data_IF_997207542883
#
_entry.id   IF_997207542883
#
_cell.length_a   1.000
_cell.length_b   1.000
_cell.length_c   1.000
_cell.angle_alpha   90.00
_cell.angle_beta   90.00
_cell.angle_gamma   90.00
#
_symmetry.space_group_name_H-M   'P 1'
#
loop_
_entity.id
_entity.type
_entity.pdbx_description
1 polymer ?
#
# COMPACT_ATOMS: atom_id res chain seq x y z
N UNK A 1 19.92 0.01 4.33
CA UNK A 1 19.50 0.35 4.08
C UNK A 1 18.98 -0.56 4.57
N UNK A 2 18.32 -1.01 4.78
CA UNK A 2 17.93 -2.00 4.80
C UNK A 2 17.01 -1.67 5.47
N UNK A 3 16.64 -1.37 5.26
CA UNK A 3 15.32 -1.89 5.31
C UNK A 3 14.40 -1.90 6.25
N UNK A 4 14.16 -1.08 6.56
CA UNK A 4 13.75 -0.78 7.41
C UNK A 4 12.19 -0.87 6.46
N UNK A 5 11.50 -1.15 5.52
CA UNK A 5 10.34 -0.83 5.37
C UNK A 5 9.77 -1.91 6.13
N UNK A 6 9.08 -1.42 6.76
CA UNK A 6 8.28 -2.14 8.15
C UNK A 6 6.70 -1.92 7.76
N UNK A 7 5.88 -3.02 7.06
CA UNK A 7 4.13 -2.93 7.55
C UNK A 7 4.16 -3.71 8.56
N UNK A 8 3.31 -3.28 8.99
CA UNK A 8 2.83 -4.12 10.28
C UNK A 8 1.17 -3.89 10.35
N UNK A 9 0.79 -5.11 10.01
CA UNK A 9 -0.98 -5.50 10.41
C UNK A 9 -1.31 -6.16 11.17
N UNK A 10 -2.26 -4.98 12.16
CA UNK A 10 -2.93 -5.76 13.50
C UNK A 10 -3.40 -6.84 13.33
N UNK A 11 -4.00 -7.85 14.15
CA UNK A 11 -4.86 -8.54 13.84
C UNK A 11 -4.68 -9.51 12.05
N UNK A 12 -4.11 -9.55 12.16
CA UNK A 12 -3.85 -10.18 10.70
C UNK A 12 -4.11 -11.61 10.76
N UNK A 13 -4.48 -11.38 9.75
CA UNK A 13 -4.49 -12.95 9.34
C UNK A 13 -4.24 -12.60 7.65
N UNK A 14 -3.71 -12.13 7.44
CA UNK A 14 -3.32 -11.89 6.21
C UNK A 14 -2.87 -13.24 5.28
N UNK A 15 -3.61 -13.31 4.60
CA UNK A 15 -3.06 -14.07 3.65
C UNK A 15 -2.68 -13.70 2.83
N UNK A 16 -1.98 -14.30 2.25
CA UNK A 16 -0.94 -14.14 1.77
C UNK A 16 -0.85 -14.40 0.15
N UNK A 17 -1.70 -14.06 -0.41
CA UNK A 17 -1.83 -15.10 -1.18
C UNK A 17 -1.31 -14.48 -2.62
N UNK A 18 -1.14 -13.91 -3.20
CA UNK A 18 -0.28 -14.00 -4.17
C UNK A 18 -1.33 -12.55 -5.32
N UNK A 19 -2.31 -12.65 -4.84
CA UNK A 19 -3.29 -12.05 -5.43
C UNK A 19 -2.59 -10.83 -6.28
N UNK A 20 -1.33 -9.88 -5.12
CA UNK A 20 -1.02 -7.99 -5.69
C UNK A 20 -0.02 -8.90 -6.94
N UNK A 21 -1.12 -7.42 -8.01
CA UNK A 21 -0.26 -7.03 -9.20
C UNK A 21 0.07 -6.26 -9.25
N UNK A 22 1.33 -5.72 -9.40
CA UNK A 22 2.49 -4.54 -9.57
C UNK A 22 2.32 -3.85 -10.75
N UNK A 23 1.69 -4.46 -12.02
CA UNK A 23 1.44 -3.96 -13.34
C UNK A 23 -0.42 -3.45 -13.16
N UNK A 24 -1.13 -3.70 -12.44
CA UNK A 24 -2.52 -2.93 -12.12
C UNK A 24 -2.10 -1.71 -11.19
N UNK A 25 -2.97 -0.75 -11.43
CA UNK A 25 -3.77 0.06 -10.46
C UNK A 25 -4.32 -0.09 -9.15
N UNK A 26 -3.94 0.50 -8.20
CA UNK A 26 -4.43 0.30 -6.99
C UNK A 26 -5.07 1.27 -6.11
N UNK A 27 -5.64 1.51 -4.90
CA UNK A 27 -5.88 2.68 -4.36
C UNK A 27 -6.27 2.17 -2.72
N UNK A 28 -6.44 3.19 -1.83
CA UNK A 28 -6.63 2.36 -0.76
C UNK A 28 -8.60 2.27 -0.80
N UNK A 29 -8.88 1.09 0.03
CA UNK A 29 -10.16 1.14 0.34
C UNK A 29 -10.04 2.18 0.75
N UNK A 30 -12.18 2.41 0.32
CA UNK A 30 -12.51 4.09 1.03
C UNK A 30 -12.55 4.09 2.21
N UNK A 31 -12.21 2.76 3.19
CA UNK A 31 -13.17 2.81 4.13
C UNK A 31 -11.97 2.83 5.15
N UNK A 32 -10.97 3.22 4.43
CA UNK A 32 -9.46 3.33 5.18
C UNK A 32 -8.96 5.05 5.52
N UNK A 33 -9.15 5.24 6.65
CA UNK A 33 -8.43 6.54 7.31
C UNK A 33 -6.75 6.59 7.77
N UNK A 34 -6.18 7.62 6.81
CA UNK A 34 -4.90 7.82 7.08
C UNK A 34 -4.83 8.68 8.19
N UNK A 35 -3.90 8.61 8.96
CA UNK A 35 -3.56 9.21 10.37
C UNK A 35 -2.02 9.33 9.96
N UNK A 36 -1.61 10.50 9.04
CA UNK A 36 0.01 10.57 9.60
C UNK A 36 0.62 10.97 11.18
N UNK A 37 1.88 10.22 11.58
CA UNK A 37 2.68 10.18 12.08
C UNK A 37 3.99 10.49 12.42
N UNK A 38 5.14 10.84 12.95
CA UNK A 38 6.22 11.37 12.87
C UNK A 38 6.63 9.83 12.29
N UNK A 39 6.68 8.50 12.36
CA UNK A 39 6.97 7.47 12.06
C UNK A 39 6.15 7.05 10.50
N UNK A 40 5.81 7.54 10.15
CA UNK A 40 4.98 7.20 8.87
C UNK A 40 3.31 7.60 8.87
N UNK A 41 2.57 6.48 8.96
CA UNK A 41 1.35 6.74 8.96
C UNK A 41 0.62 5.40 9.78
N UNK A 42 -0.50 5.92 10.54
CA UNK A 42 -1.56 4.99 10.72
C UNK A 42 -2.71 4.41 9.46
N UNK A 43 -3.08 3.69 9.67
CA UNK A 43 -4.23 3.41 8.34
C UNK A 43 -4.97 2.44 9.59
N UNK A 44 -5.84 2.91 9.34
CA UNK A 44 -7.45 2.19 9.95
C UNK A 44 -8.29 1.61 9.29
N UNK A 45 -9.05 0.91 8.77
CA UNK A 45 -10.24 0.11 8.31
C UNK A 45 -11.31 0.57 8.62
N UNK A 46 -12.09 0.99 8.76
CA UNK A 46 -13.47 1.45 9.66
C UNK A 46 -13.60 -0.20 9.10
N UNK A 47 -14.23 -1.16 7.77
CA UNK A 47 -14.72 -1.88 8.04
C UNK A 47 -14.05 -3.13 8.84
N UNK A 48 -12.64 -3.26 8.08
CA UNK A 48 -12.71 -4.93 9.14
C UNK A 48 -12.21 -4.57 10.55
N UNK A 49 -12.08 -2.84 10.70
CA UNK A 49 -11.86 -2.81 11.82
C UNK A 49 -10.08 -2.69 12.52
N UNK A 50 -9.50 -2.93 11.39
CA UNK A 50 -7.79 -3.59 11.20
C UNK A 50 -7.34 -2.28 11.25
N UNK A 51 -6.37 -2.24 12.00
CA UNK A 51 -5.11 -1.11 12.07
C UNK A 51 -4.05 -1.52 11.34
N UNK A 52 -3.34 -0.90 10.39
CA UNK A 52 -2.04 -1.28 9.91
C UNK A 52 -1.21 -0.32 10.26
N UNK A 53 0.06 -0.09 10.61
CA UNK A 53 1.13 0.88 10.67
C UNK A 53 2.32 0.74 9.36
N UNK A 54 2.13 2.20 8.82
CA UNK A 54 3.58 2.44 7.72
C UNK A 54 4.66 3.33 8.21
N UNK A 55 5.73 2.49 8.59
CA UNK A 55 6.91 2.99 9.62
C UNK A 55 7.64 3.28 8.58
N UNK A 56 7.61 3.85 7.50
CA UNK A 56 8.36 4.86 6.53
C UNK A 56 7.57 5.35 5.20
N UNK A 57 8.85 7.06 5.66
CA UNK A 57 7.46 8.12 4.94
C UNK A 57 7.69 8.00 3.53
N UNK A 58 8.11 6.74 3.09
CA UNK A 58 8.15 6.89 1.15
C UNK A 58 6.91 6.20 0.92
N UNK A 59 6.82 4.86 1.76
CA UNK A 59 5.91 3.90 1.87
C UNK A 59 4.67 4.59 2.10
N UNK A 60 4.47 5.87 2.86
CA UNK A 60 3.14 7.01 3.00
C UNK A 60 2.97 7.63 1.63
N UNK A 61 4.03 8.17 1.07
CA UNK A 61 3.93 9.03 -0.03
C UNK A 61 3.73 7.73 -1.05
N UNK A 62 3.98 6.61 -1.22
CA UNK A 62 3.27 5.75 -2.00
C UNK A 62 2.22 5.28 -2.45
N UNK A 63 1.61 4.85 -0.96
CA UNK A 63 0.51 4.87 -0.97
C UNK A 63 -0.24 5.73 -0.79
N UNK A 64 -0.20 7.07 -0.61
CA UNK A 64 -1.44 8.04 -1.00
C UNK A 64 -0.95 8.29 -2.55
N UNK A 65 -0.28 7.97 -3.17
CA UNK A 65 0.18 8.67 -4.56
C UNK A 65 -0.77 7.18 -5.63
N UNK A 66 -1.19 6.04 -5.07
CA UNK A 66 -1.12 5.38 -5.89
C UNK A 66 -2.09 5.24 -6.98
N UNK A 67 -3.57 6.05 -6.38
CA UNK A 67 -4.16 6.10 -7.54
C UNK A 67 -4.12 7.39 -8.38
N UNK A 68 -3.12 7.98 -8.21
CA UNK A 68 -2.61 8.95 -9.21
C UNK A 68 -1.66 8.11 -10.55
N UNK A 69 -1.61 7.20 -10.37
CA UNK A 69 -1.09 6.09 -11.42
C UNK A 69 -1.28 5.24 -11.95
N UNK A 70 -1.46 4.95 -13.28
CA UNK A 70 -2.26 3.64 -13.79
C UNK A 70 -1.22 2.30 -13.39
N UNK A 71 -0.25 2.20 -12.49
CA UNK A 71 -0.28 0.98 -11.94
C UNK A 71 1.18 0.79 -10.63
N UNK A 72 1.38 0.30 -9.96
CA UNK A 72 2.20 0.31 -8.74
C UNK A 72 3.25 0.56 -9.28
N UNK A 73 3.89 -0.02 -10.28
CA UNK A 73 5.18 0.46 -10.46
C UNK A 73 5.69 1.69 -10.74
N UNK A 74 4.86 2.31 -11.78
CA UNK A 74 4.47 3.34 -11.78
C UNK A 74 4.76 4.18 -10.91
N UNK A 75 3.81 4.19 -9.55
CA UNK A 75 3.75 4.84 -8.68
C UNK A 75 5.15 4.77 -7.79
N UNK A 76 5.30 3.44 -7.73
CA UNK A 76 7.07 3.45 -7.03
C UNK A 76 7.75 4.36 -7.32
N UNK A 77 8.22 4.62 -8.81
CA UNK A 77 8.98 5.56 -9.40
C UNK A 77 8.72 6.78 -8.96
N UNK A 78 7.56 7.22 -9.10
CA UNK A 78 6.98 8.60 -8.95
C UNK A 78 7.45 8.94 -7.64
N UNK A 79 7.45 7.99 -6.48
CA UNK A 79 7.94 8.01 -5.37
C UNK A 79 9.56 8.37 -5.15
N UNK A 80 10.11 7.96 -5.84
CA UNK A 80 11.55 7.56 -5.96
C UNK A 80 12.16 6.76 -5.51
N UNK A 81 11.47 5.57 -5.62
CA UNK A 81 12.13 4.62 -5.10
C UNK A 81 12.39 3.21 -6.36
N UNK A 82 13.98 3.13 -5.88
CA UNK A 82 14.79 2.61 -7.22
C UNK A 82 14.59 1.22 -7.43
N UNK A 83 14.85 0.86 -8.67
CA UNK A 83 15.36 -0.84 -8.87
C UNK A 83 15.30 -1.52 -7.90
N UNK A 84 16.45 -0.93 -7.01
CA UNK A 84 16.67 -1.94 -6.10
C UNK A 84 15.54 -2.39 -5.04
N UNK A 85 15.08 -1.13 -4.33
CA UNK A 85 14.66 -1.37 -3.71
C UNK A 85 13.10 -1.43 -3.90
N UNK A 86 12.52 -1.46 -5.29
CA UNK A 86 11.37 -1.72 -5.43
C UNK A 86 10.56 -3.01 -5.77
N UNK A 87 11.32 -4.09 -5.41
CA UNK A 87 10.68 -5.15 -4.77
C UNK A 87 9.97 -5.37 -3.58
N UNK A 88 11.04 -4.54 -2.62
CA UNK A 88 10.45 -4.48 -1.25
C UNK A 88 8.93 -3.87 -0.47
N UNK A 89 9.42 -2.68 -1.49
CA UNK A 89 7.74 -2.13 -1.71
C UNK A 89 6.90 -2.85 -2.25
N UNK A 90 6.78 -3.35 -3.55
CA UNK A 90 5.87 -4.00 -3.90
C UNK A 90 5.11 -5.16 -2.72
N UNK A 91 6.30 -5.82 -2.21
CA UNK A 91 6.04 -6.62 -1.35
C UNK A 91 5.19 -6.18 -0.20
N UNK A 92 5.40 -5.17 0.32
CA UNK A 92 4.56 -4.41 1.74
C UNK A 92 3.22 -3.91 0.90
N UNK A 93 2.90 -3.42 -0.23
CA UNK A 93 2.04 -3.10 -1.07
C UNK A 93 0.83 -4.27 -0.87
N UNK A 94 1.60 -5.52 -1.61
CA UNK A 94 0.54 -7.25 -1.45
C UNK A 94 0.39 -7.15 0.36
N UNK A 95 1.21 -6.86 1.27
CA UNK A 95 0.63 -6.99 2.19
C UNK A 95 -0.34 -6.50 2.76
N UNK A 96 -0.45 -4.94 2.16
CA UNK A 96 -1.75 -3.85 2.43
C UNK A 96 -3.01 -4.66 1.56
N UNK A 97 -2.69 -5.24 0.26
CA UNK A 97 -4.03 -5.77 -0.56
C UNK A 97 -4.29 -7.05 0.16
N UNK A 98 -3.63 -7.62 0.64
CA UNK A 98 -4.14 -8.85 1.39
C UNK A 98 -4.80 -8.19 2.58
N UNK A 99 -4.65 -7.24 3.27
CA UNK A 99 -5.30 -6.92 4.43
C UNK A 99 -6.35 -5.79 4.02
N UNK A 100 -7.38 -6.15 2.69
CA UNK A 100 -7.87 -5.04 2.19
C UNK A 100 -7.90 -3.51 2.42
N UNK A 101 -6.74 -3.41 2.91
CA UNK A 101 -5.84 -2.07 3.23
C UNK A 101 -6.12 -1.45 1.45
N UNK A 102 -5.59 -2.08 0.75
CA UNK A 102 -6.04 -1.19 -0.98
C UNK A 102 -6.53 -2.35 -1.93
N UNK A 103 -6.61 -1.59 -2.91
CA UNK A 103 -8.00 -2.33 -3.87
C UNK A 103 -7.80 -2.38 -5.04
N UNK A 104 -7.91 -2.75 -5.70
CA UNK A 104 -7.38 -2.73 -7.19
C UNK A 104 -8.24 -1.37 -7.59
N UNK A 105 -7.96 -0.83 -8.69
CA UNK A 105 -8.64 0.47 -9.41
C UNK A 105 -8.99 -0.36 -10.41
N UNK A 106 -10.48 0.35 -10.59
CA UNK A 106 -10.78 -0.51 -11.75
C UNK A 106 -10.92 0.23 -12.98
N UNK A 107 -9.79 0.66 -14.07
CA UNK A 107 -10.41 1.26 -14.77
C UNK A 107 -11.52 1.36 -15.48
N UNK A 108 -12.30 0.24 -15.27
CA UNK A 108 -13.01 -0.07 -16.31
C UNK A 108 -14.22 0.61 -16.02
N UNK A 109 -14.00 0.49 -15.07
CA UNK A 109 -15.46 1.20 -14.63
C UNK A 109 -15.58 2.25 -14.83
N UNK A 110 -15.15 3.07 -15.53
CA UNK A 110 -15.49 3.65 -15.69
C UNK A 110 -16.22 3.58 -16.67
N UNK A 111 -16.58 3.94 -16.72
CA UNK A 111 -17.88 4.23 -17.77
C UNK A 111 -18.02 4.71 -18.74
#
# INVERSE_FOLDING_TARGET
>A
VRGLLTVSVAAGAARVTDTFNPDLGWRLHPQVAVRPENFGALLYHFGTRKLSFLKNLTMVTLVNSLADHPDARSACRAAGIDAAAEPAYLRALGVLAASDILIAADPEETP
#
